data_IF_855267927290
#
_entry.id   IF_855267927290
#
_cell.length_a   1.000
_cell.length_b   1.000
_cell.length_c   1.000
_cell.angle_alpha   90.00
_cell.angle_beta   90.00
_cell.angle_gamma   90.00
#
_symmetry.space_group_name_H-M   'P 1'
#
loop_
_entity.id
_entity.type
_entity.pdbx_description
1 polymer ?
#
# COMPACT_ATOMS: atom_id res chain seq x y z
N UNK A 1 10.20 -24.28 -13.54
CA UNK A 1 9.70 -23.33 -12.84
C UNK A 1 10.04 -22.18 -12.50
N UNK A 2 10.50 -21.32 -12.63
CA UNK A 2 10.80 -20.30 -11.71
C UNK A 2 10.84 -19.76 -10.71
N UNK A 3 12.30 -19.73 -10.42
CA UNK A 3 12.76 -19.51 -8.54
C UNK A 3 11.57 -18.89 -8.24
N UNK A 4 11.37 -19.06 -6.76
CA UNK A 4 10.18 -18.46 -6.14
C UNK A 4 10.64 -17.27 -5.63
N UNK A 5 10.16 -15.60 -5.98
CA UNK A 5 10.52 -14.55 -5.59
C UNK A 5 11.07 -14.36 -3.94
N UNK A 6 12.44 -13.63 -3.38
CA UNK A 6 12.96 -13.35 -2.54
C UNK A 6 13.02 -12.39 -1.99
N UNK A 7 12.07 -11.59 -1.18
CA UNK A 7 11.97 -10.34 -0.40
C UNK A 7 13.58 -9.92 0.34
N UNK A 8 13.96 -9.33 -0.57
CA UNK A 8 15.08 -8.73 -0.11
C UNK A 8 15.22 -7.42 1.10
N UNK A 9 13.68 -6.46 1.33
CA UNK A 9 14.16 -5.39 2.16
C UNK A 9 12.47 -4.82 1.87
N UNK A 10 12.00 -4.50 3.15
CA UNK A 10 10.63 -4.04 3.00
C UNK A 10 10.90 -2.61 3.85
N UNK A 11 10.09 -1.52 3.57
CA UNK A 11 10.08 -0.36 4.06
C UNK A 11 8.80 0.37 4.21
N UNK A 12 8.62 1.15 4.74
CA UNK A 12 7.30 1.90 4.80
C UNK A 12 7.43 3.43 4.89
N UNK A 13 7.46 4.26 3.79
CA UNK A 13 7.77 5.28 3.36
C UNK A 13 6.28 5.95 3.15
N UNK A 14 6.77 7.66 3.47
CA UNK A 14 5.69 8.20 3.59
C UNK A 14 4.08 8.20 4.30
N UNK A 15 4.57 7.98 5.66
CA UNK A 15 3.85 7.68 6.65
C UNK A 15 3.19 9.05 6.70
N UNK A 16 1.84 9.14 6.66
CA UNK A 16 0.98 10.38 7.07
C UNK A 16 0.91 10.74 8.71
N UNK A 17 1.01 12.16 8.78
CA UNK A 17 1.67 11.98 10.55
C UNK A 17 0.50 11.36 11.33
N UNK A 18 1.50 10.57 12.24
CA UNK A 18 0.73 9.68 13.37
C UNK A 18 -0.37 10.10 13.99
N UNK A 19 -1.68 9.75 14.01
CA UNK A 19 -2.45 10.20 14.51
C UNK A 19 -2.27 8.95 15.55
N UNK A 20 -2.16 7.60 15.22
CA UNK A 20 -1.80 6.93 15.81
C UNK A 20 -1.55 5.40 15.12
N UNK A 21 -1.04 4.81 15.11
CA UNK A 21 -0.72 2.92 14.31
C UNK A 21 -1.84 2.56 13.52
N UNK A 22 -2.70 2.69 14.54
CA UNK A 22 -4.16 2.37 14.00
C UNK A 22 -5.16 3.36 13.14
N UNK A 23 -4.34 4.35 12.71
CA UNK A 23 -4.65 5.07 11.83
C UNK A 23 -4.01 5.82 11.08
N UNK A 24 -3.56 5.23 9.77
CA UNK A 24 -2.45 5.72 9.15
C UNK A 24 -2.38 5.13 7.56
N UNK A 25 -2.02 6.45 6.54
CA UNK A 25 -1.46 5.72 5.29
C UNK A 25 -0.44 5.84 5.42
N UNK A 26 0.41 4.89 4.24
CA UNK A 26 2.01 5.20 3.94
C UNK A 26 1.98 4.43 2.46
N UNK A 27 3.36 4.63 1.97
CA UNK A 27 3.27 3.40 1.21
C UNK A 27 4.83 2.34 1.31
N UNK A 28 4.39 1.34 1.20
CA UNK A 28 4.99 0.16 1.74
C UNK A 28 6.18 -0.33 -0.03
N UNK A 29 7.63 -0.19 0.08
CA UNK A 29 8.39 -0.13 -0.74
C UNK A 29 9.20 -1.40 -0.37
N UNK A 30 8.93 -2.37 -1.12
CA UNK A 30 9.29 -3.66 -1.41
C UNK A 30 10.24 -4.46 -2.36
N UNK A 31 11.75 -4.60 -1.61
CA UNK A 31 12.76 -5.09 -2.98
C UNK A 31 12.92 -6.43 -2.95
N UNK A 32 12.67 -7.14 -3.74
CA UNK A 32 13.27 -8.37 -4.32
C UNK A 32 14.44 -8.68 -4.66
N UNK A 33 15.30 -9.60 -4.33
CA UNK A 33 16.71 -10.44 -3.97
C UNK A 33 17.30 -9.95 -5.65
N UNK A 34 15.96 -10.02 -6.57
CA UNK A 34 16.48 -9.93 -7.97
C UNK A 34 16.60 -8.78 -8.53
N UNK A 35 16.50 -7.77 -8.08
CA UNK A 35 16.50 -6.04 -8.62
C UNK A 35 15.38 -5.37 -8.31
N UNK A 36 14.15 -6.59 -8.87
CA UNK A 36 13.13 -5.85 -8.74
C UNK A 36 12.72 -5.03 -7.44
N UNK A 37 11.99 -4.15 -7.82
CA UNK A 37 11.24 -2.97 -7.02
C UNK A 37 9.74 -2.67 -6.68
N UNK A 38 8.59 -2.85 -6.27
CA UNK A 38 7.57 -2.52 -5.80
C UNK A 38 7.32 -1.47 -5.15
N UNK A 39 6.31 -0.49 -5.45
CA UNK A 39 5.55 0.21 -4.27
C UNK A 39 4.09 0.01 -4.21
N UNK A 40 3.41 -0.44 -3.13
CA UNK A 40 2.09 -0.26 -2.51
C UNK A 40 1.38 0.90 -1.53
N UNK A 41 0.28 0.90 -2.14
CA UNK A 41 -0.71 2.05 -1.31
C UNK A 41 -1.06 0.84 0.36
N UNK A 42 -0.74 1.63 1.18
CA UNK A 42 -1.29 0.89 2.49
C UNK A 42 -1.59 1.96 3.14
N UNK A 43 -3.04 1.29 4.34
CA UNK A 43 -4.05 2.03 5.03
C UNK A 43 -4.59 1.50 6.00
N UNK A 44 -4.39 1.84 7.04
CA UNK A 44 -5.84 1.03 7.95
C UNK A 44 -7.20 1.64 7.69
N UNK A 45 -8.24 0.54 7.84
CA UNK A 45 -9.38 1.05 7.12
C UNK A 45 -10.26 1.99 8.02
N UNK A 46 -9.64 2.27 9.14
CA UNK A 46 -10.18 3.62 9.77
C UNK A 46 -10.07 4.90 9.01
N UNK A 47 -8.82 5.32 8.54
CA UNK A 47 -7.95 6.33 7.99
C UNK A 47 -8.22 5.93 6.42
N UNK A 48 -8.55 5.41 6.13
CA UNK A 48 -8.96 5.10 4.66
C UNK A 48 -10.73 5.64 4.13
N UNK A 49 -11.46 4.92 5.54
CA UNK A 49 -13.19 5.76 5.71
C UNK A 49 -12.92 7.17 6.01
N UNK A 50 -12.16 7.82 6.63
CA UNK A 50 -12.04 8.97 6.73
C UNK A 50 -11.84 9.81 5.85
N UNK A 51 -10.71 9.65 5.10
CA UNK A 51 -10.32 10.30 3.83
C UNK A 51 -11.19 10.13 3.01
N UNK A 52 -11.76 9.02 2.74
CA UNK A 52 -12.88 8.87 1.88
C UNK A 52 -14.14 9.57 1.70
N UNK A 53 -14.46 9.81 3.48
CA UNK A 53 -15.59 10.61 3.50
C UNK A 53 -15.26 12.07 3.56
N UNK A 54 -14.23 12.71 4.05
CA UNK A 54 -13.56 13.87 3.46
C UNK A 54 -13.26 14.28 2.51
N UNK A 55 -13.39 13.70 1.52
CA UNK A 55 -12.77 13.93 -0.02
C UNK A 55 -14.43 13.81 -0.46
N UNK A 56 -15.54 12.97 0.25
CA UNK A 56 -17.25 13.55 -0.42
C UNK A 56 -17.25 12.42 -1.92
N UNK A 57 -16.19 10.94 -1.29
CA UNK A 57 -16.12 10.01 -2.25
C UNK A 57 -17.09 9.25 -2.29
N UNK A 58 -18.02 8.64 -3.27
CA UNK A 58 -19.05 7.20 -3.06
C UNK A 58 -17.86 6.15 -3.88
N UNK A 59 -17.29 6.47 -4.74
CA UNK A 59 -16.86 4.82 -4.92
C UNK A 59 -15.36 5.40 -5.12
N UNK A 60 -14.19 4.31 -5.43
CA UNK A 60 -13.01 4.59 -5.74
C UNK A 60 -12.67 3.42 -6.75
N UNK A 61 -11.84 3.76 -7.97
CA UNK A 61 -11.55 2.60 -8.99
C UNK A 61 -9.90 2.76 -9.35
N UNK A 62 -9.20 3.51 -8.30
CA UNK A 62 -7.85 3.86 -8.66
C UNK A 62 -6.94 2.36 -8.32
N UNK A 63 -5.54 2.85 -7.97
CA UNK A 63 -4.89 1.70 -7.63
C UNK A 63 -5.16 1.10 -6.27
N UNK A 64 -4.91 -0.37 -6.25
CA UNK A 64 -5.15 -1.51 -4.92
C UNK A 64 -5.01 -0.52 -3.71
N UNK A 65 -5.26 -1.03 -2.94
CA UNK A 65 -4.93 -0.60 -1.64
C UNK A 65 -4.43 -1.83 -0.63
N UNK A 66 -3.12 -1.88 -0.19
CA UNK A 66 -3.19 -3.44 0.75
C UNK A 66 -3.63 -2.61 2.46
N UNK A 67 -4.58 -3.30 2.91
CA UNK A 67 -5.26 -2.62 4.16
C UNK A 67 -4.44 -3.69 5.32
N UNK A 68 -4.27 -2.95 6.56
CA UNK A 68 -3.62 -3.61 7.02
C UNK A 68 -3.90 -2.75 8.75
N UNK A 69 -4.25 -4.01 9.73
CA UNK A 69 -4.91 -3.23 11.24
C UNK A 69 -4.25 -2.49 12.08
N UNK A 70 -2.52 -2.23 11.74
CA UNK A 70 -1.90 -1.23 12.13
C UNK A 70 -0.63 -0.91 11.37
N UNK A 71 -0.03 0.12 10.75
CA UNK A 71 0.76 0.40 9.92
C UNK A 71 2.39 -0.33 10.84
N UNK A 72 2.61 -1.42 11.17
CA UNK A 72 3.53 -1.81 12.01
C UNK A 72 4.53 -2.89 10.76
N UNK A 73 5.75 -2.15 11.42
CA UNK A 73 6.45 -3.33 10.12
C UNK A 73 6.24 -4.44 10.04
N UNK A 74 6.86 -5.15 11.21
CA UNK A 74 6.47 -6.45 11.34
C UNK A 74 5.35 -7.10 10.77
N UNK A 75 3.76 -6.50 11.01
CA UNK A 75 2.69 -6.80 10.03
C UNK A 75 3.04 -6.61 8.43
N UNK A 76 3.22 -5.74 8.12
CA UNK A 76 3.68 -5.21 6.57
C UNK A 76 4.68 -6.64 6.45
N UNK A 77 5.75 -6.68 7.08
CA UNK A 77 6.64 -7.60 6.78
C UNK A 77 5.83 -9.28 6.56
N UNK A 78 4.87 -9.64 7.80
CA UNK A 78 4.52 -10.78 7.07
C UNK A 78 3.28 -11.00 5.92
N UNK A 79 2.52 -9.61 5.85
CA UNK A 79 1.42 -9.48 4.57
C UNK A 79 2.54 -9.64 3.26
N UNK A 80 3.37 -8.72 3.22
CA UNK A 80 4.33 -8.94 1.79
C UNK A 80 4.54 -10.32 1.49
N UNK A 81 5.38 -10.98 2.79
CA UNK A 81 5.93 -12.34 2.63
C UNK A 81 4.78 -13.02 2.32
N UNK A 82 3.73 -13.10 2.97
CA UNK A 82 2.87 -14.20 2.54
C UNK A 82 2.14 -13.86 1.26
N UNK A 83 2.13 -12.40 0.12
CA UNK A 83 1.93 -11.97 -0.80
C UNK A 83 2.74 -12.62 -2.24
N UNK A 84 4.25 -12.96 -1.51
CA UNK A 84 4.92 -13.70 -2.45
C UNK A 84 5.29 -15.04 -2.21
N UNK A 85 4.33 -15.84 -1.56
CA UNK A 85 4.51 -17.23 -1.27
C UNK A 85 4.71 -18.10 -2.13
N UNK A 86 3.78 -18.15 -3.15
CA UNK A 86 3.51 -18.43 -4.48
C UNK A 86 3.79 -18.05 -5.72
N UNK A 87 4.57 -16.97 -5.87
CA UNK A 87 5.03 -16.40 -6.72
C UNK A 87 4.88 -14.65 -6.19
N UNK A 88 4.85 -13.84 -7.38
CA UNK A 88 5.16 -11.88 -7.49
C UNK A 88 3.85 -11.53 -7.82
N UNK A 89 2.89 -12.01 -8.69
CA UNK A 89 1.24 -11.91 -8.71
C UNK A 89 1.18 -10.58 -8.02
N UNK A 90 0.79 -11.16 -7.07
CA UNK A 90 0.06 -10.27 -5.81
C UNK A 90 0.91 -8.76 -5.61
N UNK A 91 2.27 -9.06 -5.95
CA UNK A 91 3.02 -7.44 -5.83
C UNK A 91 2.71 -6.85 -7.14
N UNK A 92 2.49 -7.80 -8.01
CA UNK A 92 2.58 -7.04 -9.93
C UNK A 92 1.29 -6.05 -9.51
N UNK A 93 -0.12 -6.25 -8.73
CA UNK A 93 -1.58 -6.16 -8.92
C UNK A 93 -1.06 -4.95 -7.82
N UNK A 94 -0.77 -4.79 -6.83
CA UNK A 94 -0.75 -4.12 -6.02
C UNK A 94 0.38 -2.66 -6.18
N UNK A 95 1.52 -2.83 -7.32
CA UNK A 95 2.06 -1.94 -7.44
C UNK A 95 1.91 -0.58 -7.92
N UNK A 96 2.13 0.02 -7.52
CA UNK A 96 1.59 1.53 -8.16
C UNK A 96 3.12 2.91 -7.98
N UNK A 97 2.48 3.63 -8.76
CA UNK A 97 3.42 4.84 -8.59
C UNK A 97 4.38 5.03 -7.43
N UNK A 98 5.34 5.51 -7.21
CA UNK A 98 6.02 5.70 -5.93
C UNK A 98 5.04 7.57 -5.71
N UNK A 99 3.69 7.24 -4.77
CA UNK A 99 2.87 7.85 -4.10
C UNK A 99 2.31 8.01 -3.10
N UNK A 100 1.58 8.83 -2.42
CA UNK A 100 1.05 8.66 -1.00
C UNK A 100 -0.58 8.73 -1.85
N UNK A 101 -1.71 7.56 -0.79
CA UNK A 101 -2.55 7.38 -0.83
C UNK A 101 -3.59 8.77 -0.82
N UNK A 102 -3.22 9.80 -0.09
CA UNK A 102 -4.12 10.88 -0.17
C UNK A 102 -3.68 11.98 -1.62
N UNK A 103 -2.73 11.70 -2.37
CA UNK A 103 -2.79 12.43 -3.41
C UNK A 103 -3.26 11.71 -4.61
N UNK A 104 -3.28 10.28 -4.51
CA UNK A 104 -3.72 9.70 -5.23
C UNK A 104 -5.60 9.57 -5.15
N UNK A 105 -5.70 9.98 -4.38
CA UNK A 105 -7.38 10.09 -3.52
C UNK A 105 -7.96 11.56 -3.77
N UNK A 106 -7.30 12.87 -4.21
CA UNK A 106 -6.62 13.93 -4.23
C UNK A 106 -7.15 14.14 -6.09
N UNK A 107 -5.94 13.12 -6.48
CA UNK A 107 -6.15 13.52 -7.98
C UNK A 107 -7.62 12.33 -8.90
N UNK A 108 -7.89 11.75 -7.92
CA UNK A 108 -9.00 11.05 -8.50
C UNK A 108 -10.56 11.89 -8.42
N UNK A 109 -9.97 12.24 -7.57
CA UNK A 109 -11.35 13.27 -7.15
C UNK A 109 -11.47 14.73 -8.21
N UNK A 110 -10.44 15.10 -8.55
CA UNK A 110 -9.79 15.95 -9.33
C UNK A 110 -10.62 15.10 -10.65
N UNK A 111 -10.43 14.17 -11.31
CA UNK A 111 -10.55 14.10 -12.62
C UNK A 111 -12.27 13.04 -12.33
N UNK A 112 -12.88 13.02 -11.35
CA UNK A 112 -14.25 12.74 -11.24
C UNK A 112 -15.04 13.52 -10.18
N UNK A 113 -15.39 14.58 -10.61
CA UNK A 113 -16.12 15.56 -9.74
C UNK A 113 -17.71 15.02 -9.12
#
# INVERSE_FOLDING_TARGET
MSPKPRVDAIEITDAEPAQSPGHCSAAVQVSLADGRQFSILAATPSWFAEAFAKAGLDYYFGPLVLFVRTMDLGLVRRAVTEMVKDGDQWLCRHDTPRTTLSKVLAEFKAKHP
#
